data_IF_288992893834
#
_entry.id   IF_288992893834
#
_cell.length_a   1.000
_cell.length_b   1.000
_cell.length_c   1.000
_cell.angle_alpha   90.00
_cell.angle_beta   90.00
_cell.angle_gamma   90.00
#
_symmetry.space_group_name_H-M   'P 1'
#
loop_
_entity.id
_entity.type
_entity.pdbx_description
1 polymer ?
#
# COMPACT_ATOMS: atom_id res chain seq x y z
N UNK A 1 -24.39 -16.22 65.87
CA UNK A 1 -24.35 -15.53 66.83
C UNK A 1 -22.69 -14.65 66.59
N UNK A 2 -22.83 -13.89 65.80
CA UNK A 2 -21.52 -12.92 65.04
C UNK A 2 -21.76 -11.44 65.20
N UNK A 3 -22.88 -10.70 66.11
CA UNK A 3 -23.16 -9.68 66.28
C UNK A 3 -23.18 -9.61 67.96
N UNK A 4 -21.53 -8.94 68.65
CA UNK A 4 -21.73 -8.04 69.09
C UNK A 4 -20.76 -6.92 68.98
N UNK A 5 -21.58 -5.68 68.75
CA UNK A 5 -20.85 -3.96 69.39
C UNK A 5 -19.45 -3.97 69.52
N UNK A 6 -19.29 -3.63 68.01
CA UNK A 6 -18.18 -2.78 68.14
C UNK A 6 -18.03 -1.30 67.14
N UNK A 7 -18.80 -0.34 67.89
CA UNK A 7 -18.78 0.92 67.26
C UNK A 7 -19.25 1.43 66.36
N UNK A 8 -20.39 2.37 67.06
CA UNK A 8 -20.88 3.10 67.82
C UNK A 8 -19.76 4.05 67.54
N UNK A 9 -19.32 4.54 66.71
CA UNK A 9 -18.57 6.12 66.08
C UNK A 9 -18.92 6.10 64.99
N UNK A 10 -19.59 6.14 64.42
CA UNK A 10 -20.19 7.24 63.43
C UNK A 10 -21.08 7.63 63.05
N UNK A 11 -22.07 8.01 64.60
CA UNK A 11 -23.16 8.98 64.41
C UNK A 11 -22.81 10.31 64.36
N UNK A 12 -23.33 10.17 62.86
CA UNK A 12 -24.02 11.93 62.64
C UNK A 12 -22.52 13.40 63.34
N UNK A 13 -22.66 14.15 62.69
CA UNK A 13 -23.12 15.67 62.56
C UNK A 13 -21.56 16.52 62.36
N UNK A 14 -21.91 16.70 61.34
CA UNK A 14 -21.15 18.75 60.78
C UNK A 14 -19.35 18.16 60.88
N UNK A 15 -19.21 19.02 59.70
CA UNK A 15 -19.26 20.06 59.02
C UNK A 15 -17.73 20.82 58.46
N UNK A 16 -17.45 21.21 57.63
CA UNK A 16 -16.60 22.21 57.15
C UNK A 16 -14.96 21.45 56.87
N UNK A 17 -14.15 21.32 56.54
CA UNK A 17 -13.79 22.79 55.18
C UNK A 17 -12.77 22.36 54.11
N UNK A 18 -13.16 22.82 52.68
CA UNK A 18 -12.14 23.17 52.22
C UNK A 18 -10.63 21.86 51.60
N UNK A 19 -10.69 22.04 50.31
CA UNK A 19 -9.46 21.64 49.00
C UNK A 19 -9.52 20.08 48.87
N UNK A 20 -9.12 20.23 47.72
CA UNK A 20 -9.03 19.39 46.84
C UNK A 20 -10.05 18.52 46.70
N UNK A 21 -10.44 18.31 45.51
CA UNK A 21 -11.15 17.25 44.33
C UNK A 21 -11.72 17.89 43.24
N UNK A 22 -11.09 19.02 42.71
CA UNK A 22 -11.88 19.31 41.15
C UNK A 22 -11.44 18.29 40.17
N UNK A 23 -11.85 17.39 40.00
CA UNK A 23 -11.60 15.94 38.87
C UNK A 23 -12.30 15.96 37.73
N UNK A 24 -11.48 16.70 36.82
CA UNK A 24 -11.71 16.57 35.33
C UNK A 24 -13.10 16.93 34.69
N UNK A 25 -13.75 18.14 34.79
CA UNK A 25 -14.23 18.41 33.60
C UNK A 25 -13.15 19.10 32.23
N UNK A 26 -12.77 17.86 31.27
CA UNK A 26 -12.16 18.17 30.40
C UNK A 26 -13.17 16.50 29.53
N UNK A 27 -14.10 17.53 28.50
CA UNK A 27 -14.25 16.85 27.77
C UNK A 27 -13.50 15.60 26.47
N UNK A 28 -13.66 14.80 26.03
CA UNK A 28 -13.18 13.79 24.98
C UNK A 28 -12.35 14.50 24.18
N UNK A 29 -10.56 14.33 24.25
CA UNK A 29 -9.78 14.54 23.47
C UNK A 29 -9.83 13.39 22.09
N UNK A 30 -10.90 13.78 21.47
CA UNK A 30 -10.49 12.72 20.03
C UNK A 30 -9.78 13.42 19.31
N UNK A 31 -8.99 11.96 19.06
CA UNK A 31 -7.66 12.50 18.34
C UNK A 31 -8.08 12.53 16.72
N UNK A 32 -8.20 13.64 16.42
CA UNK A 32 -7.70 14.17 15.14
C UNK A 32 -6.92 14.33 14.86
N UNK A 33 -6.27 13.51 14.36
CA UNK A 33 -5.45 13.44 13.14
C UNK A 33 -4.86 14.41 12.16
N UNK A 34 -5.25 15.69 12.47
CA UNK A 34 -5.31 16.77 12.05
C UNK A 34 -4.30 16.89 10.98
N UNK A 35 -4.32 16.12 9.65
CA UNK A 35 -3.87 17.13 8.57
C UNK A 35 -5.03 16.51 6.77
N UNK A 36 -6.04 16.84 7.13
CA UNK A 36 -6.86 16.94 6.47
C UNK A 36 -6.88 18.67 5.56
N UNK A 37 -6.12 18.59 5.25
CA UNK A 37 -5.67 20.07 4.74
C UNK A 37 -6.03 19.67 3.12
N UNK A 38 -7.25 20.41 2.40
CA UNK A 38 -7.62 20.17 1.07
C UNK A 38 -6.47 20.12 0.29
N UNK A 39 -6.17 18.76 -0.54
CA UNK A 39 -5.26 18.82 -0.97
C UNK A 39 -5.65 19.26 -2.60
N UNK A 40 -4.56 19.94 -2.54
CA UNK A 40 -4.35 21.00 -4.32
C UNK A 40 -3.53 20.20 -5.11
N UNK A 41 -4.70 19.17 -6.11
CA UNK A 41 -4.25 18.11 -6.41
C UNK A 41 -5.21 17.18 -7.00
N UNK A 42 -6.20 17.55 -8.54
CA UNK A 42 -7.08 16.63 -8.60
C UNK A 42 -7.06 15.92 -9.06
N UNK A 43 -7.89 14.84 -8.98
CA UNK A 43 -7.88 13.27 -10.04
C UNK A 43 -8.49 13.44 -11.15
N UNK A 44 -8.54 14.49 -11.44
CA UNK A 44 -9.11 14.72 -13.08
C UNK A 44 -8.30 14.23 -14.17
N UNK A 45 -6.98 13.69 -14.04
CA UNK A 45 -6.35 12.99 -14.76
C UNK A 45 -5.90 11.72 -14.53
N UNK A 46 -6.61 11.41 -13.38
CA UNK A 46 -6.23 9.96 -13.12
C UNK A 46 -6.82 9.12 -14.67
N UNK A 47 -5.97 8.47 -15.30
CA UNK A 47 -6.40 7.42 -16.32
C UNK A 47 -6.46 8.13 -17.81
N UNK A 48 -6.03 8.75 -17.97
CA UNK A 48 -6.51 10.18 -18.94
C UNK A 48 -5.78 9.14 -20.41
N UNK A 49 -4.94 8.91 -19.91
CA UNK A 49 -3.94 8.35 -21.32
C UNK A 49 -4.36 6.59 -21.76
N UNK A 50 -4.81 5.72 -20.55
CA UNK A 50 -5.48 4.53 -20.95
C UNK A 50 -6.68 4.93 -21.63
N UNK A 51 -7.55 5.78 -21.41
CA UNK A 51 -8.95 5.55 -21.97
C UNK A 51 -8.80 6.31 -23.41
N UNK A 52 -7.71 7.39 -23.68
CA UNK A 52 -7.30 8.00 -24.92
C UNK A 52 -6.45 6.71 -26.12
N UNK A 53 -6.12 6.19 -25.55
CA UNK A 53 -5.47 5.15 -26.50
C UNK A 53 -6.05 4.18 -27.16
N UNK A 54 -6.43 3.98 -28.63
CA UNK A 54 -6.93 2.73 -29.11
C UNK A 54 -6.64 1.24 -27.87
N UNK A 55 -7.90 0.48 -28.04
CA UNK A 55 -7.85 -0.79 -27.25
C UNK A 55 -7.20 -1.44 -28.61
N UNK A 56 -5.90 -1.82 -28.66
CA UNK A 56 -5.84 -3.05 -29.49
C UNK A 56 -6.09 -4.46 -29.21
N UNK A 57 -6.18 -5.55 -30.18
CA UNK A 57 -6.78 -6.96 -30.03
C UNK A 57 -5.30 -7.12 -29.47
N UNK A 58 -4.91 -8.07 -28.85
CA UNK A 58 -3.82 -8.93 -29.05
C UNK A 58 -3.60 -9.92 -30.13
N UNK A 59 -3.06 -10.37 -31.48
CA UNK A 59 -2.88 -10.94 -32.28
C UNK A 59 -2.87 -12.38 -32.18
N UNK A 60 -3.09 -13.25 -32.50
CA UNK A 60 -2.88 -14.56 -32.14
C UNK A 60 -1.45 -15.02 -32.44
N UNK A 61 -0.72 -15.57 -31.70
CA UNK A 61 0.97 -15.61 -32.17
C UNK A 61 0.95 -17.35 -31.70
N UNK A 62 1.72 -17.89 -32.36
CA UNK A 62 2.11 -19.22 -32.14
C UNK A 62 2.59 -19.25 -30.64
N UNK A 63 2.63 -20.06 -29.94
CA UNK A 63 2.63 -20.40 -28.26
C UNK A 63 4.66 -21.28 -28.81
N UNK A 64 5.68 -19.90 -28.27
CA UNK A 64 6.72 -20.69 -27.95
C UNK A 64 6.79 -21.62 -27.24
N UNK A 65 7.74 -22.55 -27.87
CA UNK A 65 8.07 -23.82 -26.50
C UNK A 65 8.51 -23.30 -25.37
N UNK A 66 8.57 -24.40 -23.93
CA UNK A 66 9.27 -23.77 -22.89
C UNK A 66 10.37 -24.50 -22.56
N UNK A 67 11.52 -24.29 -21.41
CA UNK A 67 12.51 -24.90 -20.91
C UNK A 67 13.76 -25.76 -22.43
N UNK A 68 13.65 -26.85 -22.17
CA UNK A 68 14.88 -26.69 -23.11
C UNK A 68 14.94 -26.77 -24.78
N UNK A 69 13.75 -27.21 -24.85
CA UNK A 69 13.81 -26.62 -26.35
C UNK A 69 13.54 -25.29 -26.71
N UNK A 70 12.89 -24.04 -26.13
CA UNK A 70 13.62 -23.33 -26.03
C UNK A 70 14.75 -22.65 -25.73
N UNK A 71 16.05 -23.11 -24.87
CA UNK A 71 17.22 -22.91 -24.76
C UNK A 71 17.80 -23.71 -26.19
N UNK A 72 17.64 -24.48 -26.43
CA UNK A 72 18.21 -24.82 -27.85
C UNK A 72 18.37 -24.07 -28.97
N UNK A 73 16.49 -23.64 -29.07
CA UNK A 73 16.45 -22.87 -30.36
C UNK A 73 17.51 -21.12 -30.33
N UNK A 74 17.35 -21.06 -28.90
CA UNK A 74 18.03 -19.70 -28.32
C UNK A 74 19.42 -20.03 -29.07
N UNK A 75 20.37 -20.89 -28.34
CA UNK A 75 21.57 -21.37 -28.81
C UNK A 75 22.10 -21.32 -30.52
N UNK A 76 20.78 -22.11 -31.11
CA UNK A 76 20.97 -22.24 -32.87
C UNK A 76 21.08 -21.14 -33.02
N UNK A 77 20.33 -20.11 -32.66
CA UNK A 77 20.06 -18.73 -33.43
C UNK A 77 21.23 -17.45 -32.68
N UNK A 78 22.19 -18.20 -31.64
CA UNK A 78 22.63 -16.60 -31.29
C UNK A 78 24.32 -17.50 -31.61
N UNK A 79 24.46 -18.45 -32.00
CA UNK A 79 26.50 -19.17 -32.18
C UNK A 79 26.02 -20.21 -33.15
N UNK A 80 25.36 -20.58 -33.49
CA UNK A 80 25.41 -21.59 -34.36
C UNK A 80 24.82 -21.34 -36.45
N UNK A 81 23.62 -20.33 -35.65
CA UNK A 81 22.96 -20.23 -37.27
C UNK A 81 23.68 -18.53 -37.42
N UNK A 82 24.10 -17.94 -36.67
CA UNK A 82 24.94 -16.30 -36.81
C UNK A 82 26.14 -16.13 -37.25
N UNK A 83 26.04 -16.43 -38.55
CA UNK A 83 27.60 -16.36 -39.10
C UNK A 83 28.34 -14.69 -39.17
N UNK A 84 29.11 -13.95 -38.41
CA UNK A 84 29.18 -12.55 -38.13
C UNK A 84 29.42 -12.35 -39.75
N UNK A 85 29.11 -11.56 -40.12
CA UNK A 85 29.31 -11.26 -41.70
C UNK A 85 30.31 -10.19 -41.51
N UNK A 86 31.02 -9.33 -42.44
CA UNK A 86 31.61 -8.08 -42.41
C UNK A 86 31.09 -6.81 -42.25
N UNK A 87 31.63 -6.36 -40.91
CA UNK A 87 30.63 -4.93 -40.37
C UNK A 87 29.91 -5.15 -38.69
N UNK A 88 29.41 -4.13 -38.47
CA UNK A 88 28.91 -4.19 -37.22
C UNK A 88 27.76 -5.29 -36.75
N UNK A 89 27.81 -6.04 -35.85
CA UNK A 89 26.31 -7.39 -35.47
C UNK A 89 25.39 -6.22 -35.21
N UNK A 90 24.44 -6.83 -36.10
CA UNK A 90 23.04 -6.43 -35.84
C UNK A 90 22.68 -6.59 -34.53
N UNK A 91 21.73 -6.17 -33.92
CA UNK A 91 20.95 -6.46 -32.54
C UNK A 91 19.82 -7.15 -33.05
N UNK A 92 19.14 -8.44 -32.32
CA UNK A 92 18.39 -8.98 -32.34
C UNK A 92 16.83 -8.70 -32.53
N UNK A 93 16.85 -7.36 -32.28
CA UNK A 93 15.39 -6.40 -32.75
C UNK A 93 15.81 -5.08 -33.06
N UNK A 94 16.70 -5.42 -34.62
CA UNK A 94 17.22 -3.95 -34.84
C UNK A 94 16.06 -3.76 -36.15
N UNK A 95 15.18 -2.75 -36.37
CA UNK A 95 14.44 -2.39 -37.01
C UNK A 95 14.83 -1.66 -38.27
N UNK A 96 15.48 -1.76 -38.36
CA UNK A 96 16.30 -1.57 -40.01
C UNK A 96 15.19 -2.22 -41.25
N UNK A 97 14.58 -1.26 -42.20
CA UNK A 97 14.10 -1.41 -43.40
C UNK A 97 14.85 -1.76 -44.46
#
# INVERSE_FOLDING_TARGET
MRETLTLELFSLKLRFDSRQLKILAVSEKSISHGFAGKVHGSLARAGKVRGQTPKVAKQDKKKKPRGRAHKRMQYNRRFVTAVVGFGKKRGPNSSEK
#
